data_IF_172803057763
#
_entry.id   IF_172803057763
#
_cell.length_a   1.000
_cell.length_b   1.000
_cell.length_c   1.000
_cell.angle_alpha   90.00
_cell.angle_beta   90.00
_cell.angle_gamma   90.00
#
_symmetry.space_group_name_H-M   'P 1'
#
loop_
_entity.id
_entity.type
_entity.pdbx_description
1 polymer ?
#
# COMPACT_ATOMS: atom_id res chain seq x y z
N UNK A 1 1.20 -12.01 -11.67
CA UNK A 1 1.35 -11.25 -10.38
C UNK A 1 -0.48 -10.64 -9.80
N UNK A 2 -0.38 -11.08 -8.95
CA UNK A 2 -1.30 -10.57 -8.40
C UNK A 2 -1.34 -8.95 -7.63
N UNK A 3 -2.21 -8.23 -8.35
CA UNK A 3 -2.00 -6.23 -7.64
C UNK A 3 -3.46 -5.82 -6.57
N UNK A 4 -3.26 -5.02 -6.20
CA UNK A 4 -4.06 -4.06 -5.70
C UNK A 4 -5.02 -3.72 -6.38
N UNK A 5 -6.70 -3.71 -6.50
CA UNK A 5 -7.45 -2.96 -7.09
C UNK A 5 -7.41 -1.62 -6.96
N UNK A 6 -6.39 -0.74 -8.00
CA UNK A 6 -5.80 0.29 -7.98
C UNK A 6 -6.42 0.97 -9.44
N UNK A 7 -7.18 2.09 -9.22
CA UNK A 7 -7.71 2.80 -10.48
C UNK A 7 -6.76 3.41 -10.88
N UNK A 8 -5.60 3.95 -10.61
CA UNK A 8 -4.68 4.20 -11.50
C UNK A 8 -3.65 3.63 -12.12
N UNK A 9 -3.75 2.42 -11.94
CA UNK A 9 -3.40 1.55 -12.18
C UNK A 9 -1.61 1.43 -12.22
N UNK A 10 -1.23 1.92 -11.52
CA UNK A 10 -0.04 2.67 -10.96
C UNK A 10 1.33 2.00 -11.12
N UNK A 11 1.05 0.55 -10.58
CA UNK A 11 2.09 -0.26 -10.93
C UNK A 11 2.41 -1.04 -11.61
N UNK A 12 1.13 -1.43 -12.73
CA UNK A 12 0.76 -2.11 -14.05
C UNK A 12 1.62 -0.64 -15.25
N UNK A 13 1.42 0.38 -14.98
CA UNK A 13 1.95 1.49 -15.98
C UNK A 13 3.49 1.72 -15.59
N UNK A 14 3.72 1.72 -14.49
CA UNK A 14 5.37 1.80 -14.40
C UNK A 14 5.94 0.69 -14.69
N UNK A 15 5.92 -0.43 -15.06
CA UNK A 15 6.32 -1.63 -15.45
C UNK A 15 5.99 -1.60 -17.05
N UNK A 16 5.10 -0.87 -17.32
CA UNK A 16 4.97 -0.91 -18.62
C UNK A 16 6.12 -0.01 -19.33
N UNK A 17 5.88 1.30 -18.98
CA UNK A 17 6.45 2.27 -18.86
C UNK A 17 8.25 2.17 -19.29
N UNK A 18 8.61 0.68 -18.35
CA UNK A 18 9.98 0.36 -18.61
C UNK A 18 10.41 -1.31 -19.40
N UNK A 19 9.28 -1.12 -20.12
CA UNK A 19 9.28 -2.51 -21.17
C UNK A 19 9.00 -4.05 -20.47
N UNK A 20 8.80 -3.95 -19.47
CA UNK A 20 7.92 -4.87 -18.90
C UNK A 20 6.90 -5.34 -18.18
N UNK A 21 6.00 -5.52 -19.14
CA UNK A 21 4.69 -5.71 -19.14
C UNK A 21 4.00 -6.81 -18.01
N UNK A 22 3.62 -6.68 -16.99
CA UNK A 22 3.29 -7.61 -15.90
C UNK A 22 1.79 -8.39 -16.72
N UNK A 23 2.00 -9.68 -16.57
CA UNK A 23 1.19 -11.28 -16.42
C UNK A 23 0.30 -11.02 -15.07
N UNK A 24 -1.08 -10.04 -15.17
CA UNK A 24 -2.04 -10.09 -13.86
C UNK A 24 -2.80 -10.99 -13.88
N UNK A 25 -2.80 -11.92 -12.70
CA UNK A 25 -3.61 -13.44 -12.54
C UNK A 25 -4.69 -12.77 -12.33
N UNK A 26 -4.68 -11.80 -11.30
CA UNK A 26 -6.08 -11.19 -10.58
C UNK A 26 -5.75 -9.82 -9.80
N UNK A 27 -6.94 -9.05 -9.43
CA UNK A 27 -6.86 -7.61 -8.78
C UNK A 27 -7.55 -8.34 -7.60
N UNK A 28 -7.18 -7.69 -6.21
CA UNK A 28 -8.32 -7.78 -5.24
C UNK A 28 -7.92 -6.47 -4.21
N UNK A 29 -8.96 -6.35 -3.73
CA UNK A 29 -9.13 -4.70 -2.69
C UNK A 29 -8.42 -4.82 -1.38
N UNK A 30 -8.14 -5.49 -0.94
CA UNK A 30 -7.54 -6.24 0.85
C UNK A 30 -5.92 -6.75 0.39
N UNK A 31 -4.96 -5.80 1.16
CA UNK A 31 -3.35 -6.90 0.85
C UNK A 31 -3.58 -8.46 1.95
N UNK A 32 -4.89 -8.66 2.50
CA UNK A 32 -4.60 -9.49 3.58
C UNK A 32 -5.20 -10.55 2.59
N UNK A 33 -6.07 -10.18 1.71
CA UNK A 33 -6.30 -11.26 0.51
C UNK A 33 -5.54 -11.60 0.01
N UNK A 34 -5.04 -10.54 -0.63
CA UNK A 34 -3.84 -10.69 -1.50
C UNK A 34 -2.73 -11.46 -0.95
N UNK A 35 -1.95 -11.27 0.36
CA UNK A 35 -0.86 -12.11 1.41
C UNK A 35 -1.52 -13.67 1.05
N UNK A 36 -2.64 -13.55 1.19
CA UNK A 36 -3.49 -15.74 1.58
C UNK A 36 -3.32 -15.89 0.16
N UNK A 37 -3.75 -15.36 -0.66
CA UNK A 37 -3.19 -16.03 -2.09
C UNK A 37 -1.66 -15.91 -2.53
N UNK A 38 -0.79 -15.29 -2.10
CA UNK A 38 0.63 -15.60 -2.13
C UNK A 38 0.90 -16.77 -1.29
N UNK A 39 0.27 -16.73 -0.62
CA UNK A 39 0.90 -18.39 0.77
C UNK A 39 0.29 -19.72 0.08
N UNK A 40 -0.81 -19.51 -0.39
CA UNK A 40 -1.08 -21.03 -1.31
C UNK A 40 -0.50 -21.54 -3.21
N UNK A 41 0.84 -20.36 -3.06
CA UNK A 41 1.56 -20.28 -4.37
C UNK A 41 0.39 -19.89 -5.25
N UNK A 42 -0.12 -19.36 -5.43
CA UNK A 42 -1.21 -18.74 -6.68
C UNK A 42 -0.41 -17.45 -7.35
N UNK A 43 0.74 -17.10 -7.08
CA UNK A 43 1.85 -16.13 -7.71
C UNK A 43 2.18 -14.71 -6.36
N UNK A 44 2.85 -14.58 -7.35
CA UNK A 44 4.03 -13.05 -6.85
C UNK A 44 3.06 -11.84 -6.93
N UNK A 45 3.49 -10.87 -5.75
CA UNK A 45 2.89 -9.48 -5.37
C UNK A 45 3.46 -8.35 -5.03
N UNK A 46 3.42 -7.11 -5.53
CA UNK A 46 4.29 -6.00 -5.11
C UNK A 46 2.91 -5.08 -4.71
N UNK A 47 3.58 -4.56 -3.18
CA UNK A 47 2.52 -3.21 -2.45
C UNK A 47 3.81 -3.05 -1.37
N UNK A 48 3.24 -1.76 -0.64
CA UNK A 48 3.94 -1.63 0.35
C UNK A 48 3.99 -2.41 1.45
N UNK A 49 5.00 -2.73 2.30
CA UNK A 49 4.89 -3.56 3.75
C UNK A 49 3.79 -3.20 4.78
N UNK A 50 3.55 -4.42 5.20
CA UNK A 50 2.39 -4.28 6.61
C UNK A 50 2.86 -5.46 7.46
N UNK A 51 2.53 -4.42 8.83
CA UNK A 51 2.71 -5.46 9.63
C UNK A 51 2.28 -6.57 9.94
N UNK A 52 1.04 -6.78 9.01
CA UNK A 52 0.03 -7.92 8.87
C UNK A 52 0.97 -9.06 7.76
N UNK A 53 1.65 -9.07 6.88
CA UNK A 53 2.51 -9.94 6.41
C UNK A 53 3.12 -10.55 7.07
N UNK A 54 3.71 -10.76 8.35
CA UNK A 54 4.28 -11.94 9.10
C UNK A 54 3.72 -13.05 9.42
N UNK A 55 2.31 -12.80 9.46
CA UNK A 55 0.90 -13.68 9.86
C UNK A 55 0.27 -14.73 8.73
N UNK A 56 1.01 -14.77 7.55
CA UNK A 56 1.23 -15.34 6.70
C UNK A 56 2.04 -16.07 6.22
N UNK A 57 2.06 -17.71 5.65
CA UNK A 57 3.31 -18.06 5.46
C UNK A 57 3.91 -17.64 3.34
N UNK A 58 4.31 -16.59 3.83
CA UNK A 58 5.26 -15.52 2.55
C UNK A 58 6.25 -14.91 2.29
N UNK A 59 7.51 -15.69 1.77
CA UNK A 59 8.56 -14.67 1.55
C UNK A 59 8.43 -13.42 0.91
N UNK A 60 8.76 -12.50 1.92
CA UNK A 60 9.12 -10.69 1.40
C UNK A 60 10.29 -10.79 1.00
N UNK A 61 10.33 -9.95 0.01
CA UNK A 61 11.22 -9.70 -0.79
C UNK A 61 11.57 -7.86 -1.55
N UNK A 62 12.48 -7.29 -0.04
CA UNK A 62 12.62 -5.97 -0.15
C UNK A 62 13.53 -5.23 -1.52
N UNK A 63 13.08 -3.93 -1.76
CA UNK A 63 13.95 -3.68 -3.03
C UNK A 63 15.03 -2.98 -2.42
N UNK A 64 15.94 -3.09 -3.38
CA UNK A 64 17.33 -2.58 -3.01
C UNK A 64 17.17 -1.08 -2.52
N UNK A 65 16.13 -0.63 -3.81
CA UNK A 65 16.35 1.08 -3.03
C UNK A 65 15.02 0.75 -2.15
N UNK A 66 14.90 1.61 -0.98
CA UNK A 66 13.67 1.51 -0.60
C UNK A 66 12.72 2.71 -1.31
N UNK A 67 11.38 2.48 -1.70
CA UNK A 67 10.41 2.77 -2.11
C UNK A 67 9.09 3.37 -1.32
N UNK A 68 8.64 4.44 -1.12
CA UNK A 68 7.12 5.08 0.03
C UNK A 68 6.55 5.26 -0.94
N UNK A 69 5.17 5.01 -0.44
CA UNK A 69 3.36 5.70 -0.68
C UNK A 69 3.51 6.62 0.08
N UNK A 70 3.95 7.85 -0.48
CA UNK A 70 3.01 9.13 0.35
C UNK A 70 1.28 8.69 0.45
N UNK A 71 1.11 9.17 2.23
CA UNK A 71 0.08 9.08 2.45
C UNK A 71 -0.20 10.56 2.80
N UNK A 72 -1.41 11.15 2.65
CA UNK A 72 -1.95 12.54 2.65
C UNK A 72 -3.10 12.83 3.77
N UNK A 73 -3.11 13.50 4.76
CA UNK A 73 -4.05 14.25 5.04
C UNK A 73 -5.36 14.92 4.12
N UNK A 74 -6.57 14.55 3.80
CA UNK A 74 -6.85 15.51 2.83
C UNK A 74 -8.40 15.73 4.15
N UNK A 75 -8.57 16.91 4.23
CA UNK A 75 -9.32 17.53 4.60
C UNK A 75 -10.54 18.66 3.53
N UNK A 76 -11.59 19.41 3.88
CA UNK A 76 -12.57 20.05 2.83
C UNK A 76 -12.27 21.48 3.55
N UNK A 77 -11.91 22.16 3.11
CA UNK A 77 -11.63 23.57 3.03
C UNK A 77 -13.05 24.36 3.71
N UNK A 78 -13.85 24.09 3.03
CA UNK A 78 -15.14 24.74 3.23
C UNK A 78 -15.77 24.18 4.67
N UNK A 79 -15.72 22.84 5.21
CA UNK A 79 -15.77 22.62 6.99
C UNK A 79 -15.09 23.30 8.05
N UNK A 80 -15.33 23.67 9.03
CA UNK A 80 -14.51 23.88 10.00
C UNK A 80 -14.67 22.86 10.57
N UNK A 81 -13.49 22.36 11.15
CA UNK A 81 -13.33 21.03 11.69
C UNK A 81 -13.97 21.44 13.54
N UNK A 82 -15.27 20.25 14.25
CA UNK A 82 -15.06 20.43 15.96
C UNK A 82 -14.10 20.18 16.77
N UNK A 83 -14.00 20.04 17.50
CA UNK A 83 -12.83 19.84 18.56
C UNK A 83 -11.93 18.64 18.50
N UNK A 84 -13.17 17.64 17.95
CA UNK A 84 -12.54 16.27 18.28
C UNK A 84 -11.82 16.23 16.70
N UNK A 85 -12.00 16.27 16.27
CA UNK A 85 -11.03 16.21 14.49
C UNK A 85 -9.92 17.54 14.33
N UNK A 86 -10.26 18.47 15.17
CA UNK A 86 -9.05 19.32 15.18
C UNK A 86 -8.08 18.75 16.17
N UNK A 87 -7.99 18.39 17.59
CA UNK A 87 -7.30 17.22 18.24
C UNK A 87 -6.38 16.35 17.42
N UNK A 88 -7.26 15.19 16.53
CA UNK A 88 -6.53 14.48 15.91
C UNK A 88 -5.91 15.36 14.40
N UNK A 89 -6.43 16.01 14.31
CA UNK A 89 -5.45 16.89 12.97
C UNK A 89 -4.19 17.24 13.30
N UNK A 90 -4.23 17.70 14.88
CA UNK A 90 -2.70 18.41 15.40
C UNK A 90 -2.28 17.06 15.97
N UNK A 91 -2.53 16.38 16.61
CA UNK A 91 -2.06 14.62 16.89
C UNK A 91 -1.22 14.35 15.39
N UNK A 92 -2.15 14.73 14.11
CA UNK A 92 -1.06 13.88 13.08
C UNK A 92 0.10 14.59 12.71
N UNK A 93 -0.07 15.85 12.85
CA UNK A 93 0.97 17.00 12.68
C UNK A 93 1.67 16.83 13.08
N UNK A 94 1.83 16.69 14.73
CA UNK A 94 3.07 17.12 15.70
C UNK A 94 3.29 15.43 15.90
N UNK A 95 3.15 14.11 15.59
CA UNK A 95 3.36 12.71 15.49
C UNK A 95 4.86 12.72 14.85
N UNK A 96 5.65 12.74 14.63
CA UNK A 96 6.85 11.73 14.38
C UNK A 96 6.24 9.86 13.99
N UNK A 97 6.03 9.97 12.81
CA UNK A 97 6.03 8.27 12.08
C UNK A 97 7.20 7.97 11.94
N UNK A 98 7.55 7.30 13.02
CA UNK A 98 8.78 6.09 12.44
C UNK A 98 8.18 5.31 11.23
N UNK A 99 8.92 5.17 10.35
CA UNK A 99 8.83 4.22 9.21
C UNK A 99 9.63 2.65 9.90
N UNK A 100 8.47 1.89 10.77
CA UNK A 100 9.19 0.60 10.78
C UNK A 100 9.35 -0.43 9.71
N UNK A 101 10.80 -0.32 9.51
CA UNK A 101 10.93 -1.14 8.61
C UNK A 101 11.10 -2.44 8.92
#
# INVERSE_FOLDING_TARGET
MILCQDKTYFIENLFKKAGLPLNISCRVEEDQALAGLVSIDFGGAILPYNNLMPFHDIAVLPFETPMYRPVYLAKRKDIQLSTGPQVFEKFLKDKEFSLSL
#
